data_IF_547721499193
#
_entry.id   IF_547721499193
#
_cell.length_a   1.000
_cell.length_b   1.000
_cell.length_c   1.000
_cell.angle_alpha   90.00
_cell.angle_beta   90.00
_cell.angle_gamma   90.00
#
_symmetry.space_group_name_H-M   'P 1'
#
loop_
_entity.id
_entity.type
_entity.pdbx_description
1 polymer ?
#
# COMPACT_ATOMS: atom_id res chain seq x y z
N UNK A 1 -6.95 -3.93 0.79
CA UNK A 1 -5.55 -4.36 0.45
C UNK A 1 -4.36 -3.08 0.91
N UNK A 2 -4.70 -2.00 0.63
CA UNK A 2 -3.71 -1.09 1.34
C UNK A 2 -3.99 -0.88 3.02
N UNK A 3 -5.07 -0.98 3.07
CA UNK A 3 -5.51 -0.73 4.72
C UNK A 3 -4.92 -2.10 5.24
N UNK A 4 -4.94 -3.04 4.92
CA UNK A 4 -4.29 -4.44 5.62
C UNK A 4 -3.12 -4.31 5.78
N UNK A 5 -2.26 -4.27 4.69
CA UNK A 5 -1.04 -4.03 4.88
C UNK A 5 -0.35 -3.21 5.67
N UNK A 6 -1.16 -1.81 5.95
CA UNK A 6 -0.50 -0.88 6.90
C UNK A 6 -1.45 -0.57 8.10
N UNK A 7 -2.74 -1.56 8.29
CA UNK A 7 -3.56 -0.97 9.47
C UNK A 7 -4.21 0.28 9.46
N UNK A 8 -3.89 1.01 8.71
CA UNK A 8 -4.37 2.42 8.26
C UNK A 8 -6.01 2.50 8.15
N UNK A 9 -6.82 3.20 8.58
CA UNK A 9 -8.43 3.45 8.22
C UNK A 9 -8.15 4.31 7.20
N UNK A 10 -9.20 3.74 5.69
CA UNK A 10 -8.96 5.06 4.94
C UNK A 10 -9.73 5.94 5.06
N UNK A 11 -10.37 6.24 5.93
CA UNK A 11 -11.17 7.95 6.44
C UNK A 11 -9.81 8.46 7.18
N UNK A 12 -8.87 8.28 7.50
CA UNK A 12 -7.95 8.64 8.08
C UNK A 12 -6.79 9.45 7.01
N UNK A 13 -6.65 10.68 7.26
CA UNK A 13 -5.18 11.20 6.58
C UNK A 13 -3.74 10.32 7.20
N UNK A 14 -3.31 9.87 6.27
CA UNK A 14 -1.96 9.73 6.36
C UNK A 14 -0.76 10.72 6.42
N UNK A 15 0.12 10.84 7.45
CA UNK A 15 1.11 11.71 7.85
C UNK A 15 2.49 11.68 6.91
N UNK A 16 2.56 12.04 5.95
CA UNK A 16 3.82 11.84 5.22
C UNK A 16 4.93 13.13 5.22
N UNK A 17 6.00 13.42 5.35
CA UNK A 17 6.69 14.51 5.48
C UNK A 17 6.27 16.04 6.19
N UNK A 18 5.39 15.62 6.85
CA UNK A 18 4.74 16.54 7.91
C UNK A 18 3.00 16.84 7.41
N UNK A 19 3.06 16.44 6.05
CA UNK A 19 1.74 17.05 5.04
C UNK A 19 0.69 15.42 5.15
N UNK A 20 0.07 16.15 5.31
CA UNK A 20 -1.84 14.83 5.42
C UNK A 20 -1.78 14.45 4.13
N UNK A 21 -2.09 13.27 3.61
CA UNK A 21 -2.47 12.49 2.79
C UNK A 21 -3.00 11.40 2.77
N UNK A 22 -3.95 11.22 1.51
CA UNK A 22 -4.61 10.25 1.36
C UNK A 22 -4.20 8.60 1.48
N UNK A 23 -4.87 7.84 1.61
CA UNK A 23 -3.77 6.50 2.18
C UNK A 23 -3.76 5.93 0.77
N UNK A 24 -4.45 6.18 -0.24
CA UNK A 24 -4.19 5.51 -1.67
C UNK A 24 -2.74 6.63 -2.74
N UNK A 25 -2.73 7.94 -1.86
CA UNK A 25 -1.98 8.64 -2.28
C UNK A 25 -0.55 8.38 -1.97
N UNK A 26 -0.48 8.04 -0.42
CA UNK A 26 -0.08 8.27 0.28
C UNK A 26 1.19 6.33 -0.14
N UNK A 27 -0.20 5.45 -0.25
CA UNK A 27 0.52 4.12 -0.52
C UNK A 27 1.76 4.05 -2.44
N UNK A 28 1.30 5.29 -3.39
CA UNK A 28 1.62 5.03 -4.41
C UNK A 28 3.14 5.95 -3.94
N UNK A 29 3.12 7.06 -3.21
CA UNK A 29 4.47 7.61 -3.17
C UNK A 29 5.54 6.55 -2.23
N UNK A 30 5.32 5.71 -1.09
CA UNK A 30 5.56 4.54 -0.71
C UNK A 30 6.08 4.15 -1.92
N UNK A 31 5.45 3.20 -2.79
CA UNK A 31 6.15 2.46 -4.01
C UNK A 31 7.06 3.09 -4.25
N UNK A 32 6.61 4.88 -5.24
CA UNK A 32 7.24 5.11 -5.90
C UNK A 32 9.07 5.67 -5.19
N UNK A 33 9.05 5.72 -3.98
CA UNK A 33 10.05 5.83 -2.89
C UNK A 33 10.77 4.05 -3.36
N UNK A 34 10.15 2.98 -3.37
CA UNK A 34 10.60 1.91 -2.89
C UNK A 34 11.13 1.46 -1.38
N UNK A 35 9.76 2.10 -0.71
CA UNK A 35 9.34 2.15 0.86
C UNK A 35 8.79 1.38 1.40
N UNK A 36 8.06 0.37 0.38
CA UNK A 36 6.70 -0.44 0.72
C UNK A 36 7.07 -1.62 2.39
N UNK A 37 7.99 -1.78 2.51
CA UNK A 37 8.49 -2.48 3.59
C UNK A 37 8.11 -1.18 5.32
N UNK A 38 8.35 -0.04 4.73
CA UNK A 38 7.60 0.51 5.98
C UNK A 38 6.06 1.12 5.92
N UNK A 39 5.49 0.44 5.18
CA UNK A 39 3.65 0.56 5.10
C UNK A 39 3.48 -0.70 5.91
N UNK A 40 4.12 -1.90 6.27
CA UNK A 40 4.21 -2.37 7.37
C UNK A 40 3.50 -2.59 8.64
N UNK A 41 2.27 -2.91 9.13
CA UNK A 41 1.50 -2.81 10.31
C UNK A 41 2.49 -3.37 11.24
N UNK A 42 2.65 -2.66 12.34
CA UNK A 42 3.71 -3.21 13.59
C UNK A 42 3.40 -4.74 14.19
N UNK A 43 2.10 -5.09 14.20
CA UNK A 43 1.53 -6.38 14.54
C UNK A 43 2.10 -7.25 13.29
N UNK A 44 2.85 -6.95 12.05
CA UNK A 44 3.09 -8.20 11.58
C UNK A 44 4.52 -8.74 11.55
N UNK A 45 4.77 -9.68 11.77
CA UNK A 45 6.08 -10.47 11.90
C UNK A 45 7.16 -10.09 10.80
N UNK A 46 8.07 -9.12 10.95
CA UNK A 46 9.06 -9.30 10.08
C UNK A 46 9.91 -10.43 9.33
N UNK A 47 10.00 -10.85 10.72
CA UNK A 47 11.49 -11.65 10.78
C UNK A 47 11.10 -13.53 10.54
N UNK A 48 9.73 -13.70 10.75
CA UNK A 48 9.26 -15.29 9.87
C UNK A 48 8.44 -15.10 8.84
N UNK A 49 8.88 -15.76 7.89
CA UNK A 49 8.47 -15.81 6.09
C UNK A 49 7.90 -15.18 5.44
N UNK A 50 8.02 -13.77 6.03
CA UNK A 50 7.78 -12.46 5.02
C UNK A 50 8.92 -12.08 4.23
N UNK A 51 8.27 -12.54 3.19
CA UNK A 51 9.74 -12.24 1.48
C UNK A 51 9.45 -10.83 1.32
N UNK A 52 10.45 -9.61 1.64
CA UNK A 52 10.33 -8.46 1.03
C UNK A 52 10.12 -8.33 -0.35
N UNK A 53 10.51 -9.19 -1.03
CA UNK A 53 9.30 -9.33 -2.79
C UNK A 53 7.89 -9.56 -2.92
N UNK A 54 7.56 -10.38 -1.62
CA UNK A 54 5.77 -10.18 -1.52
C UNK A 54 5.27 -9.14 -1.31
N UNK A 55 5.77 -8.44 -0.57
CA UNK A 55 5.09 -7.51 0.51
C UNK A 55 5.33 -6.17 -0.90
N UNK A 56 6.14 -6.05 -1.41
CA UNK A 56 6.21 -4.99 -3.04
C UNK A 56 5.65 -5.51 -3.88
N UNK A 57 5.21 -6.87 -4.16
CA UNK A 57 4.56 -7.08 -5.09
C UNK A 57 2.80 -6.99 -4.85
N UNK A 58 2.67 -7.23 -3.48
CA UNK A 58 1.28 -7.28 -2.96
C UNK A 58 0.96 -5.42 -2.67
N UNK A 59 1.99 -4.69 -2.36
CA UNK A 59 2.06 -2.91 -2.67
C UNK A 59 1.58 -2.64 -4.26
N UNK A 60 2.25 -3.26 -5.14
CA UNK A 60 2.35 -2.73 -6.66
C UNK A 60 0.85 -3.27 -6.94
N UNK A 61 0.37 -4.42 -6.80
CA UNK A 61 -1.26 -4.89 -7.18
C UNK A 61 -2.46 -4.03 -6.46
N UNK A 62 -2.21 -3.15 -5.29
CA UNK A 62 -2.79 -2.54 -4.82
C UNK A 62 -2.82 -1.57 -5.38
N UNK A 63 -1.63 -1.13 -5.86
CA UNK A 63 -1.81 0.83 -6.39
C UNK A 63 -2.64 0.72 -7.61
N UNK A 64 -2.20 -0.54 -8.45
CA UNK A 64 -2.77 -1.33 -10.03
C UNK A 64 -4.23 -0.96 -9.86
N UNK A 65 -4.62 -1.92 -8.63
CA UNK A 65 -6.58 -1.70 -8.34
C UNK A 65 -7.02 -0.36 -8.15
N UNK A 66 -6.44 0.48 -7.76
CA UNK A 66 -6.48 1.81 -7.20
C UNK A 66 -6.33 2.93 -8.50
N UNK A 67 -5.97 2.94 -9.65
CA UNK A 67 -5.90 3.31 -10.64
C UNK A 67 -6.74 4.96 -11.10
N UNK A 68 -6.39 5.80 -11.51
CA UNK A 68 -7.35 6.58 -10.93
C UNK A 68 -8.57 6.96 -12.10
N UNK A 69 -7.93 6.05 -13.13
CA UNK A 69 -8.65 5.72 -14.49
C UNK A 69 -9.32 4.09 -14.62
N UNK A 70 -10.62 4.06 -14.71
CA UNK A 70 -11.04 2.71 -14.54
C UNK A 70 -10.23 1.75 -15.77
N UNK A 71 -9.75 2.08 -16.29
CA UNK A 71 -9.44 0.90 -17.85
C UNK A 71 -7.77 1.36 -17.05
N UNK A 72 -7.08 2.14 -16.21
CA UNK A 72 -5.87 1.45 -15.80
C UNK A 72 -5.91 0.33 -14.51
N UNK A 73 -6.99 -0.01 -14.24
CA UNK A 73 -7.35 -1.40 -13.06
C UNK A 73 -7.79 -2.64 -13.97
N UNK A 74 -7.14 -3.28 -13.29
CA UNK A 74 -7.39 -5.27 -13.85
C UNK A 74 -8.58 -5.77 -13.25
N UNK A 75 -8.91 -6.15 -14.05
CA UNK A 75 -10.57 -7.03 -13.89
C UNK A 75 -10.21 -7.89 -12.64
N UNK A 76 -11.53 -8.31 -12.03
CA UNK A 76 -11.60 -8.78 -10.80
C UNK A 76 -12.55 -10.10 -11.50
N UNK A 77 -12.03 -11.32 -12.02
CA UNK A 77 -12.47 -12.59 -12.44
C UNK A 77 -13.23 -12.80 -10.77
N UNK A 78 -14.19 -13.82 -11.63
CA UNK A 78 -14.70 -14.96 -10.57
C UNK A 78 -14.47 -15.86 -9.97
#
# INVERSE_FOLDING_TARGET
MIETVSGHRPNLAVKLEGNDIGLVNWARKMKERNTEMEMLDVNIPREEGLKEESVREYVHIACMCTGELQKDRPEMPE
#
